data_IF_141763109138
#
_entry.id   IF_141763109138
#
_cell.length_a   1.000
_cell.length_b   1.000
_cell.length_c   1.000
_cell.angle_alpha   90.00
_cell.angle_beta   90.00
_cell.angle_gamma   90.00
#
_symmetry.space_group_name_H-M   'P 1'
#
loop_
_entity.id
_entity.type
_entity.pdbx_description
1 polymer ?
#
# COMPACT_ATOMS: atom_id res chain seq x y z
N UNK A 1 -36.96 -22.70 -6.81
CA UNK A 1 -36.83 -21.71 -7.80
C UNK A 1 -35.70 -22.34 -8.09
N UNK A 2 -35.47 -23.18 -9.52
CA UNK A 2 -34.02 -23.52 -9.83
C UNK A 2 -32.75 -22.48 -9.87
N UNK A 3 -31.65 -22.42 -9.67
CA UNK A 3 -30.54 -21.79 -9.85
C UNK A 3 -29.56 -22.87 -11.00
N UNK A 4 -30.18 -22.16 -12.31
CA UNK A 4 -29.44 -21.87 -13.10
C UNK A 4 -27.91 -21.86 -12.95
N UNK A 5 -27.23 -22.93 -13.26
CA UNK A 5 -25.57 -23.01 -12.73
C UNK A 5 -24.96 -22.00 -14.81
N UNK A 6 -24.11 -21.15 -14.15
CA UNK A 6 -23.46 -21.70 -15.49
C UNK A 6 -22.49 -22.54 -16.33
N UNK A 7 -22.44 -22.89 -17.18
CA UNK A 7 -21.41 -23.95 -17.33
C UNK A 7 -20.20 -24.36 -17.11
N UNK A 8 -20.03 -25.45 -17.17
CA UNK A 8 -18.49 -25.88 -16.60
C UNK A 8 -17.33 -25.42 -17.42
N UNK A 9 -16.49 -24.04 -16.56
CA UNK A 9 -14.73 -24.23 -17.34
C UNK A 9 -13.98 -25.24 -16.47
N UNK A 10 -13.77 -26.08 -16.88
CA UNK A 10 -12.69 -27.49 -16.40
C UNK A 10 -11.56 -26.19 -16.34
N UNK A 11 -11.24 -26.25 -14.67
CA UNK A 11 -10.32 -25.71 -13.98
C UNK A 11 -9.36 -26.75 -14.30
N UNK A 12 -7.94 -26.32 -15.01
CA UNK A 12 -6.61 -27.53 -14.82
C UNK A 12 -6.27 -26.53 -13.56
N UNK A 13 -6.36 -27.35 -12.18
CA UNK A 13 -4.68 -27.23 -11.41
C UNK A 13 -3.33 -27.82 -12.33
N UNK A 14 -2.81 -26.37 -12.78
CA UNK A 14 -1.33 -26.52 -13.06
C UNK A 14 -0.54 -25.86 -11.96
N UNK A 15 0.44 -27.31 -11.11
CA UNK A 15 1.05 -26.80 -10.12
C UNK A 15 2.26 -26.07 -10.18
N UNK A 16 2.19 -25.26 -9.25
CA UNK A 16 3.26 -24.04 -9.34
C UNK A 16 4.68 -24.07 -9.30
N UNK A 17 5.72 -23.53 -10.28
CA UNK A 17 7.05 -23.82 -10.23
C UNK A 17 7.22 -22.54 -8.44
N UNK A 18 7.64 -23.11 -8.40
CA UNK A 18 8.05 -22.14 -7.32
C UNK A 18 10.05 -21.94 -7.85
N UNK A 19 10.14 -20.47 -8.35
CA UNK A 19 10.93 -19.50 -8.49
C UNK A 19 11.76 -19.35 -7.28
N UNK A 20 12.47 -20.29 -5.99
CA UNK A 20 13.48 -19.94 -5.41
C UNK A 20 14.84 -19.55 -5.89
N UNK A 21 14.51 -17.80 -5.62
CA UNK A 21 15.42 -16.96 -5.54
C UNK A 21 16.67 -16.77 -4.28
N UNK A 22 17.83 -17.27 -5.19
CA UNK A 22 19.52 -17.32 -4.18
C UNK A 22 19.18 -15.97 -3.18
N UNK A 23 19.83 -16.45 -1.74
CA UNK A 23 19.84 -15.81 -0.75
C UNK A 23 21.10 -14.60 -1.42
N UNK A 24 20.51 -12.72 -1.35
CA UNK A 24 21.23 -12.58 -2.07
C UNK A 24 22.89 -12.44 -1.29
N UNK A 25 23.66 -11.83 -1.49
CA UNK A 25 25.32 -11.64 -1.22
C UNK A 25 25.36 -10.92 0.00
N UNK A 26 25.55 -10.57 1.28
CA UNK A 26 26.02 -10.01 2.74
C UNK A 26 26.00 -8.09 1.45
N UNK A 27 25.10 -7.71 2.25
CA UNK A 27 25.04 -6.11 2.25
C UNK A 27 25.84 -5.46 2.18
N UNK A 28 26.51 -4.72 1.26
CA UNK A 28 27.66 -3.35 1.62
C UNK A 28 26.01 -2.17 1.76
N UNK A 29 26.80 -1.65 3.01
CA UNK A 29 25.67 -0.71 3.21
C UNK A 29 25.95 0.90 2.45
N UNK A 30 24.87 1.20 1.73
CA UNK A 30 24.53 2.13 0.94
C UNK A 30 24.25 3.21 1.28
N UNK A 31 25.04 4.29 1.26
CA UNK A 31 25.06 5.42 1.91
C UNK A 31 23.72 6.57 1.06
N UNK A 32 22.71 6.03 1.41
CA UNK A 32 21.69 7.10 1.48
C UNK A 32 21.81 8.60 2.02
N UNK A 33 21.48 9.58 0.86
CA UNK A 33 21.14 10.49 1.79
C UNK A 33 19.70 10.48 1.47
N UNK A 34 19.22 10.86 3.17
CA UNK A 34 17.81 11.08 3.42
C UNK A 34 17.33 12.28 4.02
N UNK A 35 16.17 12.89 3.79
CA UNK A 35 15.48 14.00 4.35
C UNK A 35 14.23 13.79 4.11
N UNK A 36 13.54 14.85 5.34
CA UNK A 36 12.32 14.67 5.13
C UNK A 36 11.78 16.46 4.67
N UNK A 37 10.65 16.03 3.70
CA UNK A 37 9.95 17.36 2.99
C UNK A 37 8.58 17.48 3.24
N UNK A 38 8.21 18.51 3.35
CA UNK A 38 6.64 18.95 3.40
C UNK A 38 6.46 19.47 2.35
N UNK A 39 4.69 19.12 2.13
CA UNK A 39 3.82 19.35 0.78
C UNK A 39 2.83 20.10 1.67
N UNK A 40 2.54 21.60 1.45
CA UNK A 40 1.88 22.55 1.82
C UNK A 40 0.50 21.95 1.11
N UNK A 41 -0.62 21.89 1.51
CA UNK A 41 -2.22 21.66 1.06
C UNK A 41 -2.69 22.44 2.18
N UNK A 42 -4.04 22.50 1.49
CA UNK A 42 -5.34 23.42 2.13
C UNK A 42 -5.78 23.12 3.42
N UNK A 43 -5.49 21.54 3.96
CA UNK A 43 -5.91 21.53 5.14
C UNK A 43 -4.57 21.15 5.91
N UNK A 44 -3.52 22.14 5.81
CA UNK A 44 -2.19 21.47 6.51
C UNK A 44 -0.84 20.91 5.82
N UNK A 45 -0.56 19.85 6.04
CA UNK A 45 0.78 19.18 5.31
C UNK A 45 0.86 17.87 5.30
N UNK A 46 1.29 17.72 3.99
CA UNK A 46 1.90 16.17 3.94
C UNK A 46 3.53 15.98 4.21
N UNK A 47 3.62 15.62 5.29
CA UNK A 47 4.88 14.88 4.90
C UNK A 47 5.70 13.45 4.44
N UNK A 48 6.51 13.49 3.69
CA UNK A 48 7.33 12.55 2.94
C UNK A 48 8.67 13.01 3.65
N UNK A 49 9.48 10.99 3.26
CA UNK A 49 10.48 11.20 3.84
C UNK A 49 11.05 10.61 1.98
N UNK A 50 12.66 11.10 1.89
CA UNK A 50 12.91 11.06 0.76
C UNK A 50 14.15 10.98 1.22
N UNK A 51 14.69 9.71 0.28
CA UNK A 51 15.65 9.11 -0.19
C UNK A 51 16.44 9.06 -1.52
N UNK A 52 17.84 9.28 -1.50
CA UNK A 52 18.40 9.64 -2.51
C UNK A 52 18.42 11.20 -2.83
N UNK A 53 19.25 11.68 -4.36
CA UNK A 53 18.65 12.95 -4.77
C UNK A 53 17.62 12.81 -5.99
N UNK A 54 16.63 14.30 -6.32
CA UNK A 54 15.92 14.11 -6.98
C UNK A 54 16.09 14.02 -8.56
N UNK A 55 17.37 14.20 -9.09
CA UNK A 55 17.72 13.63 -10.50
C UNK A 55 17.95 11.98 -10.73
N UNK A 56 18.03 11.73 -10.03
CA UNK A 56 17.42 10.01 -10.05
C UNK A 56 15.83 9.65 -10.18
N UNK A 57 15.73 8.43 -11.19
CA UNK A 57 14.22 8.29 -11.49
C UNK A 57 12.98 8.05 -10.37
N UNK A 58 12.05 9.00 -9.89
CA UNK A 58 11.14 8.64 -9.29
C UNK A 58 10.63 7.73 -8.82
N UNK A 59 10.53 7.35 -7.68
CA UNK A 59 9.47 6.41 -7.23
C UNK A 59 8.89 6.84 -5.70
N UNK A 60 7.58 6.50 -6.12
CA UNK A 60 6.41 7.40 -5.07
C UNK A 60 6.18 6.06 -4.01
N UNK A 61 6.07 5.79 -2.81
CA UNK A 61 6.29 4.94 -2.13
C UNK A 61 4.73 5.41 -1.15
N UNK A 62 4.12 4.50 -1.17
CA UNK A 62 2.84 4.05 -0.39
C UNK A 62 2.40 3.22 0.89
N UNK A 63 2.37 3.49 2.06
CA UNK A 63 1.65 2.25 2.85
C UNK A 63 0.59 1.90 2.87
N UNK A 64 0.57 0.84 3.67
CA UNK A 64 -0.62 0.38 4.27
C UNK A 64 -1.78 1.35 5.29
N UNK A 65 -3.17 0.93 5.40
CA UNK A 65 -3.75 1.55 6.64
C UNK A 65 -2.72 1.26 8.00
N UNK A 66 -2.97 2.39 8.91
CA UNK A 66 -2.37 2.48 9.93
C UNK A 66 -0.84 2.76 10.17
N UNK A 67 -0.13 3.00 8.86
CA UNK A 67 1.28 2.96 8.86
C UNK A 67 1.46 3.79 8.97
N UNK A 68 2.75 4.27 7.68
CA UNK A 68 3.37 5.56 8.16
C UNK A 68 4.81 5.22 6.70
N UNK A 69 5.19 6.40 6.26
CA UNK A 69 6.86 6.34 5.67
C UNK A 69 7.83 5.18 6.80
N UNK A 70 8.06 5.40 7.70
CA UNK A 70 8.60 4.58 8.70
C UNK A 70 8.47 2.55 8.36
N UNK A 71 7.55 2.42 7.47
CA UNK A 71 7.39 1.24 7.11
C UNK A 71 8.24 0.71 6.12
N UNK A 72 8.97 1.54 5.70
CA UNK A 72 9.93 1.55 4.38
C UNK A 72 11.55 1.87 4.98
N UNK A 73 11.26 2.17 6.11
CA UNK A 73 12.97 1.87 6.45
C UNK A 73 14.00 1.19 6.43
N UNK A 74 13.81 -0.37 6.83
CA UNK A 74 14.18 -1.37 6.80
C UNK A 74 14.06 -1.71 5.18
N UNK A 75 13.43 -1.85 4.10
CA UNK A 75 13.58 -2.23 2.92
C UNK A 75 14.33 -1.09 2.08
N UNK A 76 13.79 0.19 1.93
CA UNK A 76 14.93 1.25 0.93
C UNK A 76 16.28 1.02 0.59
N UNK A 77 17.08 0.89 2.48
CA UNK A 77 18.19 0.64 2.32
C UNK A 77 18.78 -0.30 1.36
N UNK A 78 17.54 -1.95 1.17
CA UNK A 78 18.12 -2.72 0.54
C UNK A 78 18.00 -2.64 -0.96
N UNK A 79 17.19 -1.34 -1.56
CA UNK A 79 17.14 -1.27 -3.13
C UNK A 79 18.23 -0.67 -3.65
N UNK A 80 17.95 -0.14 -4.85
CA UNK A 80 18.77 0.35 -6.05
C UNK A 80 19.30 2.05 -5.04
N UNK A 81 20.26 2.50 -5.29
CA UNK A 81 20.79 3.96 -5.45
C UNK A 81 20.47 4.67 -5.98
N UNK A 82 19.90 4.38 -7.54
CA UNK A 82 19.87 4.87 -8.76
C UNK A 82 18.32 5.50 -8.95
N UNK A 83 17.43 5.17 -7.59
CA UNK A 83 16.66 6.25 -7.57
C UNK A 83 16.07 6.93 -6.33
N UNK A 84 15.07 8.03 -6.84
CA UNK A 84 14.63 8.80 -6.18
C UNK A 84 13.68 8.05 -5.34
N UNK A 85 13.90 7.90 -3.74
CA UNK A 85 12.41 7.40 -3.32
C UNK A 85 11.88 8.59 -2.38
N UNK A 86 10.88 8.53 -2.92
CA UNK A 86 9.59 9.60 -1.88
C UNK A 86 8.49 8.73 -0.84
N UNK A 87 8.77 8.32 0.07
CA UNK A 87 7.95 7.56 1.07
C UNK A 87 6.84 8.33 1.82
N UNK A 88 5.48 8.42 1.82
CA UNK A 88 4.36 9.59 1.91
C UNK A 88 3.70 9.09 3.03
N UNK A 89 3.66 9.36 4.23
CA UNK A 89 2.64 9.69 5.10
C UNK A 89 1.00 10.08 4.97
N UNK A 90 0.52 8.97 4.68
CA UNK A 90 -0.99 9.96 4.08
C UNK A 90 -1.54 10.28 4.71
N UNK A 91 -2.59 11.58 4.42
CA UNK A 91 -3.11 12.14 5.65
C UNK A 91 -3.81 11.36 6.74
N UNK A 92 -4.04 11.96 7.64
CA UNK A 92 -4.32 11.29 8.97
C UNK A 92 -3.44 9.95 9.64
N UNK A 93 -2.21 10.05 8.82
CA UNK A 93 -1.19 8.94 9.41
C UNK A 93 0.12 10.28 9.37
N UNK A 94 1.20 9.36 10.76
CA UNK A 94 2.01 9.87 10.53
C UNK A 94 2.75 11.38 11.15
N UNK A 95 3.59 11.94 10.49
CA UNK A 95 3.57 13.20 10.49
C UNK A 95 2.89 14.59 9.35
N UNK A 96 1.99 13.86 8.73
CA UNK A 96 1.06 14.49 7.67
C UNK A 96 0.31 14.86 8.45
N UNK A 97 -0.80 16.30 8.18
CA UNK A 97 -2.20 16.58 8.80
C UNK A 97 -3.08 15.19 8.97
N UNK A 98 -4.38 15.61 9.52
CA UNK A 98 -5.72 15.28 9.22
C UNK A 98 -6.31 15.42 8.51
N UNK A 99 -7.30 15.07 7.83
CA UNK A 99 -8.32 16.11 6.98
C UNK A 99 -9.08 16.66 7.80
N UNK A 100 -9.85 17.70 7.68
CA UNK A 100 -11.15 18.62 8.38
C UNK A 100 -11.68 17.45 8.88
N UNK A 101 -11.97 18.32 10.07
CA UNK A 101 -13.56 17.44 10.98
C UNK A 101 -14.72 17.39 10.17
N UNK A 102 -15.74 16.61 10.51
CA UNK A 102 -16.79 16.40 9.52
C UNK A 102 -16.48 16.38 8.33
N UNK A 103 -15.69 15.41 7.85
CA UNK A 103 -15.24 15.42 6.34
C UNK A 103 -15.05 13.59 6.85
N UNK A 104 -15.90 13.35 5.76
CA UNK A 104 -15.90 11.49 5.89
C UNK A 104 -13.92 11.17 5.47
N UNK A 105 -13.63 10.44 5.22
CA UNK A 105 -12.39 9.75 4.57
C UNK A 105 -12.98 8.45 3.88
N UNK A 106 -12.89 9.28 1.98
CA UNK A 106 -13.39 8.59 1.22
C UNK A 106 -12.02 7.80 0.41
N UNK A 107 -12.00 7.00 -0.23
CA UNK A 107 -10.80 5.90 -0.96
C UNK A 107 -10.08 7.23 -1.84
N UNK A 108 -10.93 7.63 -2.83
CA UNK A 108 -10.62 8.54 -4.09
C UNK A 108 -9.93 9.67 -3.07
N UNK A 109 -10.01 10.42 -2.05
CA UNK A 109 -9.16 11.66 -1.75
C UNK A 109 -8.22 11.44 -1.22
N UNK A 110 -8.12 9.94 -1.01
CA UNK A 110 -6.51 9.45 -0.95
C UNK A 110 -5.85 9.21 -2.25
N UNK A 111 -6.45 8.90 -3.23
CA UNK A 111 -5.90 8.71 -4.53
C UNK A 111 -5.83 9.95 -5.46
N UNK A 112 -6.96 10.87 -4.91
CA UNK A 112 -6.51 12.43 -5.64
C UNK A 112 -4.87 13.12 -4.46
N UNK A 113 -4.65 12.66 -3.74
CA UNK A 113 -3.69 13.00 -2.73
C UNK A 113 -2.24 12.42 -3.82
N UNK A 114 -2.52 11.21 -4.13
CA UNK A 114 -1.41 10.71 -5.05
C UNK A 114 -1.06 11.95 -6.15
N UNK A 115 -1.77 12.20 -6.93
CA UNK A 115 -1.63 12.96 -7.86
C UNK A 115 -1.04 14.66 -7.30
N UNK A 116 -1.86 15.10 -6.04
CA UNK A 116 -1.37 15.85 -5.40
C UNK A 116 0.14 15.81 -5.76
N UNK A 117 1.03 14.77 -4.97
CA UNK A 117 1.98 14.84 -4.60
C UNK A 117 3.21 14.82 -5.88
N UNK A 118 2.65 13.98 -6.88
CA UNK A 118 2.79 13.52 -8.27
C UNK A 118 2.84 15.32 -8.96
N UNK A 119 2.25 16.07 -8.83
CA UNK A 119 2.10 17.14 -9.52
C UNK A 119 2.79 18.44 -8.62
N UNK A 120 3.16 18.15 -7.31
CA UNK A 120 4.20 19.05 -6.51
C UNK A 120 5.68 18.79 -6.96
N UNK A 121 5.83 17.43 -6.84
CA UNK A 121 7.57 17.36 -7.54
C UNK A 121 7.36 17.44 -8.93
N UNK A 122 6.38 17.90 -9.66
CA UNK A 122 6.16 17.95 -11.24
C UNK A 122 6.81 16.78 -12.20
N UNK A 123 6.40 15.58 -11.34
CA UNK A 123 6.68 14.03 -11.98
C UNK A 123 5.62 14.15 -13.58
N UNK A 124 6.57 13.86 -14.71
CA UNK A 124 5.74 13.44 -15.72
C UNK A 124 5.94 11.90 -15.93
N UNK A 125 6.80 11.14 -14.95
CA UNK A 125 6.67 9.77 -15.03
C UNK A 125 7.57 9.35 -13.81
N UNK A 126 6.65 8.49 -13.14
CA UNK A 126 7.32 7.67 -12.28
C UNK A 126 7.17 6.38 -12.09
N UNK A 127 7.76 5.24 -11.03
CA UNK A 127 7.21 4.76 -10.65
C UNK A 127 6.68 4.16 -9.53
N UNK A 128 6.03 3.49 -9.08
CA UNK A 128 4.73 3.95 -7.61
C UNK A 128 5.22 2.22 -7.40
N UNK A 129 5.51 2.21 -5.81
CA UNK A 129 5.45 0.71 -4.59
C UNK A 129 4.40 1.28 -3.60
N UNK A 130 3.31 0.52 -3.65
CA UNK A 130 2.19 0.31 -2.80
C UNK A 130 2.71 -0.82 -1.91
N UNK A 131 2.04 -0.82 -0.59
CA UNK A 131 2.04 -1.70 0.69
C UNK A 131 0.22 -1.89 0.98
N UNK A 132 -0.10 -3.10 0.62
CA UNK A 132 -1.86 -2.82 1.79
C UNK A 132 -2.68 -2.06 0.65
N UNK A 133 -3.21 -1.40 1.59
CA UNK A 133 -4.31 -0.09 1.29
C UNK A 133 -3.45 0.71 0.33
N UNK A 134 -2.10 1.14 0.50
CA UNK A 134 -1.28 2.06 -0.31
C UNK A 134 -1.32 1.07 -2.07
N UNK A 135 -1.38 -0.20 -2.17
CA UNK A 135 -1.27 -0.78 -3.01
C UNK A 135 -2.28 -1.04 -3.85
N UNK A 136 -3.41 -1.13 -3.09
CA UNK A 136 -5.00 -0.60 -3.83
C UNK A 136 -4.75 0.47 -4.30
N UNK A 137 -4.61 2.00 -3.67
CA UNK A 137 -4.22 3.11 -4.07
C UNK A 137 -3.66 3.78 -5.61
N UNK A 138 -2.56 2.97 -5.49
CA UNK A 138 -1.36 2.97 -6.50
C UNK A 138 -2.00 2.07 -7.85
N UNK A 139 -2.55 1.00 -7.61
CA UNK A 139 -3.38 -0.04 -8.65
C UNK A 139 -4.37 1.39 -9.59
N UNK A 140 -5.26 1.90 -8.77
CA UNK A 140 -6.45 2.61 -8.98
C UNK A 140 -5.69 3.64 -9.90
N UNK A 141 -4.79 4.25 -8.99
CA UNK A 141 -3.84 5.65 -9.96
C UNK A 141 -3.55 5.18 -11.17
N UNK A 142 -2.66 4.39 -11.00
CA UNK A 142 -2.14 3.72 -12.63
C UNK A 142 -2.98 3.55 -13.46
N UNK A 143 -4.12 2.51 -13.25
CA UNK A 143 -5.26 2.46 -14.04
C UNK A 143 -5.75 4.06 -14.64
N UNK A 144 -5.86 4.67 -14.05
CA UNK A 144 -6.61 6.13 -13.96
C UNK A 144 -4.85 7.15 -15.06
N UNK A 145 -4.09 7.13 -14.25
CA UNK A 145 -3.26 7.85 -15.06
C UNK A 145 -2.01 6.95 -15.59
N UNK A 146 -2.63 6.25 -16.57
CA UNK A 146 -1.65 5.11 -17.88
C UNK A 146 -0.36 6.03 -18.34
N UNK A 147 -0.71 7.19 -18.50
CA UNK A 147 0.68 8.15 -19.55
C UNK A 147 1.93 8.41 -18.31
N UNK A 148 1.34 8.00 -17.30
CA UNK A 148 2.99 8.46 -15.95
C UNK A 148 3.59 7.67 -15.21
N UNK A 149 2.51 6.28 -14.99
CA UNK A 149 3.05 5.14 -14.56
C UNK A 149 4.06 4.42 -15.41
N UNK A 150 5.16 4.11 -15.13
CA UNK A 150 6.26 3.52 -15.99
C UNK A 150 6.26 1.95 -15.24
N UNK A 151 6.29 1.96 -14.18
CA UNK A 151 6.12 0.40 -13.59
C UNK A 151 5.34 0.77 -12.04
N UNK A 152 4.50 -0.38 -11.91
CA UNK A 152 4.10 -0.58 -10.60
C UNK A 152 4.41 -2.10 -9.89
N UNK A 153 4.70 -2.03 -8.63
CA UNK A 153 5.05 -2.66 -7.60
C UNK A 153 4.29 -2.65 -6.46
N UNK A 154 3.20 -3.82 -6.10
CA UNK A 154 2.41 -4.52 -5.06
C UNK A 154 2.66 -5.02 -4.33
N UNK A 155 2.71 -4.63 -2.96
CA UNK A 155 3.34 -5.48 -1.47
C UNK A 155 1.68 -6.30 -1.41
N UNK A 156 1.69 -7.36 -1.47
CA UNK A 156 0.69 -8.11 -0.77
C UNK A 156 -1.18 -7.82 -0.67
N UNK A 157 -1.09 -6.87 -1.56
CA UNK A 157 -2.67 -6.38 -2.26
C UNK A 157 -2.56 -6.37 -3.42
N UNK A 158 -3.79 -6.51 -4.49
CA UNK A 158 -4.45 -5.95 -5.65
C UNK A 158 -5.62 -5.96 -5.52
N UNK A 159 -5.87 -4.51 -5.59
CA UNK A 159 -7.21 -4.22 -5.97
C UNK A 159 -8.26 -4.20 -4.49
N UNK A 160 -9.20 -3.33 -4.43
CA UNK A 160 -10.53 -3.88 -3.24
C UNK A 160 -11.31 -4.68 -3.24
N UNK A 161 -11.49 -5.69 -2.10
CA UNK A 161 -12.53 -6.52 -2.61
C UNK A 161 -13.84 -6.18 -2.82
N UNK A 162 -14.32 -7.01 -3.83
CA UNK A 162 -15.83 -6.34 -4.70
C UNK A 162 -16.77 -6.61 -3.38
N UNK A 163 -17.50 -5.43 -3.93
CA UNK A 163 -18.98 -5.38 -3.03
C UNK A 163 -20.27 -5.71 -4.01
N UNK A 164 -21.14 -7.15 -3.84
CA UNK A 164 -22.29 -7.15 -4.90
C UNK A 164 -23.37 -5.91 -5.24
N UNK A 165 -23.48 -6.12 -6.27
CA UNK A 165 -24.53 -4.95 -7.03
C UNK A 165 -26.10 -4.69 -5.60
N UNK A 166 -26.08 -5.94 -5.57
CA UNK A 166 -27.45 -5.46 -4.80
C UNK A 166 -26.91 -5.33 -2.92
N UNK A 167 -26.10 -5.10 -2.58
CA UNK A 167 -25.16 -4.99 -1.48
C UNK A 167 -25.03 -3.58 -1.58
N UNK A 168 -24.47 -2.99 -2.52
CA UNK A 168 -23.90 -1.42 -2.26
C UNK A 168 -25.09 -0.33 -1.48
N UNK A 169 -26.35 -0.43 -2.12
CA UNK A 169 -26.63 0.29 -1.04
C UNK A 169 -26.85 0.13 0.53
N UNK A 170 -26.84 -0.87 0.91
CA UNK A 170 -26.39 -1.35 2.05
C UNK A 170 -25.00 -1.43 2.58
N UNK A 171 -23.73 -1.31 2.01
CA UNK A 171 -22.62 -1.24 2.03
C UNK A 171 -22.49 0.94 2.51
N UNK A 172 -23.06 1.49 1.98
CA UNK A 172 -23.08 2.78 1.95
C UNK A 172 -24.19 3.58 2.96
N UNK A 173 -25.20 2.70 3.37
CA UNK A 173 -26.12 3.04 4.72
C UNK A 173 -24.98 2.93 5.89
N UNK A 174 -24.77 1.09 5.56
CA UNK A 174 -23.06 1.59 6.81
C UNK A 174 -22.22 2.57 7.05
N UNK A 175 -21.42 2.18 6.10
CA UNK A 175 -20.36 3.77 6.03
C UNK A 175 -21.21 5.39 6.37
N UNK A 176 -22.59 5.08 6.11
CA UNK A 176 -23.11 7.09 6.68
C UNK A 176 -23.14 6.43 8.65
N UNK A 177 -23.98 5.21 8.75
CA UNK A 177 -24.30 5.38 9.81
C UNK A 177 -22.97 5.37 11.03
N UNK A 178 -21.56 5.10 10.54
CA UNK A 178 -20.04 4.19 11.55
C UNK A 178 -19.88 5.81 11.01
N UNK A 179 -19.57 6.88 10.13
CA UNK A 179 -19.61 8.36 9.90
C UNK A 179 -19.69 8.72 11.04
N UNK A 180 -21.33 8.83 11.31
CA UNK A 180 -22.05 9.39 12.59
C UNK A 180 -21.92 8.88 14.37
N UNK A 181 -21.39 7.95 14.25
CA UNK A 181 -21.07 6.99 15.38
C UNK A 181 -19.58 7.82 15.80
N UNK A 182 -18.54 7.76 14.80
CA UNK A 182 -17.41 8.30 14.79
C UNK A 182 -17.51 9.59 15.38
N UNK A 183 -18.17 9.76 14.29
CA UNK A 183 -18.11 11.91 15.25
C UNK A 183 -18.87 11.90 16.72
N UNK A 184 -19.94 11.00 17.12
CA UNK A 184 -19.91 11.06 18.43
C UNK A 184 -19.73 10.50 19.35
N UNK A 185 -18.49 9.87 19.03
CA UNK A 185 -17.34 8.82 20.23
C UNK A 185 -16.72 10.62 20.23
N UNK A 186 -16.75 10.90 21.43
CA UNK A 186 -16.01 11.76 21.79
C UNK A 186 -14.42 11.35 21.68
N UNK A 187 -13.49 12.20 21.07
CA UNK A 187 -12.16 11.88 21.04
C UNK A 187 -11.46 11.34 22.35
N UNK A 188 -11.11 10.18 22.86
CA UNK A 188 -10.42 10.19 24.38
C UNK A 188 -9.26 10.03 23.35
N UNK A 189 -8.01 10.85 23.98
CA UNK A 189 -6.43 10.22 23.67
C UNK A 189 -6.09 9.88 24.86
N UNK A 190 -5.46 8.45 24.31
CA UNK A 190 -5.01 7.39 25.14
C UNK A 190 -3.64 7.82 25.20
N UNK A 191 -3.30 7.83 26.46
CA UNK A 191 -1.45 7.78 26.69
C UNK A 191 -0.83 6.79 27.44
N UNK A 192 0.06 6.44 26.61
CA UNK A 192 0.95 5.15 26.94
C UNK A 192 2.35 5.49 27.30
N UNK A 193 2.84 4.50 28.10
CA UNK A 193 4.46 4.65 28.02
C UNK A 193 4.97 3.69 26.56
N UNK A 194 6.00 4.00 26.34
CA UNK A 194 6.90 3.60 25.33
C UNK A 194 6.80 2.31 24.98
N UNK A 195 6.83 1.63 25.90
CA UNK A 195 6.72 -0.14 25.77
C UNK A 195 5.68 -0.44 25.55
N UNK A 196 4.62 0.13 25.81
CA UNK A 196 2.75 -0.02 25.61
C UNK A 196 2.69 0.33 24.40
N UNK A 197 3.29 1.49 23.84
CA UNK A 197 3.21 1.81 22.42
C UNK A 197 3.41 1.10 21.65
N UNK A 198 4.98 0.40 21.79
CA UNK A 198 5.17 -0.73 21.09
C UNK A 198 4.89 -1.73 20.75
N UNK A 199 4.41 -2.60 21.96
CA UNK A 199 3.59 -3.63 21.68
C UNK A 199 2.25 -3.17 21.14
N UNK A 200 1.41 -2.29 21.36
CA UNK A 200 0.20 -1.59 20.27
C UNK A 200 0.77 -1.81 19.05
N UNK A 201 1.92 -1.31 18.80
CA UNK A 201 2.54 -1.21 16.94
C UNK A 201 2.45 -2.96 16.81
N UNK A 202 3.44 -3.32 17.84
CA UNK A 202 3.89 -4.94 16.73
C UNK A 202 3.08 -6.04 17.03
N UNK A 203 1.92 -6.39 18.13
CA UNK A 203 1.32 -7.22 18.27
C UNK A 203 -0.61 -6.88 18.52
N UNK A 204 -1.01 -5.69 18.69
CA UNK A 204 -2.34 -5.57 18.33
C UNK A 204 -3.21 -4.89 16.99
N UNK A 205 -1.76 -5.20 16.07
CA UNK A 205 -2.21 -5.06 14.54
C UNK A 205 -2.68 -6.57 14.28
N UNK A 206 -3.95 -6.26 12.77
CA UNK A 206 -4.00 -7.81 12.43
C UNK A 206 -3.01 -8.62 12.46
N UNK A 207 -1.72 -8.36 11.32
CA UNK A 207 -0.25 -8.46 11.42
C UNK A 207 0.59 -8.43 12.47
N UNK A 208 1.38 -9.49 12.97
CA UNK A 208 2.27 -9.32 13.87
C UNK A 208 3.47 -8.19 13.18
N UNK A 209 4.27 -7.41 13.69
CA UNK A 209 5.33 -6.68 13.66
C UNK A 209 6.00 -7.43 14.26
N UNK A 210 7.76 -7.50 14.32
CA UNK A 210 8.87 -7.23 14.56
C UNK A 210 8.98 -6.60 15.13
N UNK A 211 9.44 -6.48 16.63
CA UNK A 211 9.94 -5.25 17.55
C UNK A 211 10.13 -3.84 16.89
N UNK A 212 11.47 -4.81 16.20
CA UNK A 212 12.38 -3.43 15.57
C UNK A 212 12.13 -3.14 14.09
N UNK A 213 11.12 -3.40 13.26
CA UNK A 213 10.22 -2.97 12.47
C UNK A 213 9.08 -1.69 12.97
N UNK A 214 8.39 -2.60 14.40
CA UNK A 214 7.37 -1.21 14.73
C UNK A 214 8.36 -0.11 15.57
N UNK A 215 9.31 -0.21 15.70
CA UNK A 215 10.58 0.99 16.26
C UNK A 215 10.45 2.23 15.33
N UNK A 216 10.73 1.97 13.75
CA UNK A 216 10.10 2.63 12.91
C UNK A 216 8.97 3.47 12.24
N UNK A 217 8.00 2.83 12.65
CA UNK A 217 6.90 3.10 12.44
C UNK A 217 6.44 4.44 13.94
N UNK A 218 6.84 3.89 15.03
CA UNK A 218 6.64 4.66 16.25
C UNK A 218 7.20 6.13 16.10
N UNK A 219 8.24 6.27 15.53
CA UNK A 219 9.05 7.53 15.20
C UNK A 219 8.45 8.20 14.55
N UNK A 220 6.68 8.31 14.18
CA UNK A 220 6.78 8.98 12.91
C UNK A 220 4.60 9.07 13.66
N UNK A 221 4.29 8.21 14.82
CA UNK A 221 2.85 7.72 14.89
C UNK A 221 2.90 8.35 16.59
N UNK A 222 4.04 8.60 17.21
CA UNK A 222 3.79 9.73 18.34
C UNK A 222 4.66 10.72 18.85
N UNK A 223 2.93 11.57 19.63
CA UNK A 223 3.12 12.26 19.84
C UNK A 223 3.90 12.65 21.68
N UNK A 224 4.88 12.74 22.11
CA UNK A 224 5.59 13.01 23.60
C UNK A 224 4.14 14.02 24.16
N UNK A 225 4.12 13.47 25.52
CA UNK A 225 3.11 14.12 26.46
C UNK A 225 3.49 14.25 27.83
N UNK A 226 4.59 14.78 28.23
CA UNK A 226 5.38 14.77 29.79
C UNK A 226 6.42 13.34 29.45
N UNK A 227 6.23 12.26 30.10
CA UNK A 227 6.28 10.84 30.20
C UNK A 227 5.96 10.03 29.73
N UNK A 228 4.54 9.96 28.80
CA UNK A 228 3.77 9.24 27.93
C UNK A 228 3.82 9.91 26.62
N UNK A 229 3.02 8.84 25.95
CA UNK A 229 3.02 8.89 24.42
C UNK A 229 1.50 8.56 24.25
N UNK A 230 1.06 9.75 23.53
CA UNK A 230 -0.21 9.59 22.61
C UNK A 230 0.00 9.00 21.09
N UNK A 231 -0.86 8.98 20.30
CA UNK A 231 -0.86 8.53 18.88
C UNK A 231 -1.13 9.34 18.01
N UNK A 232 -0.81 9.66 17.08
CA UNK A 232 -0.78 10.85 16.49
C UNK A 232 -1.86 10.53 14.98
N UNK A 233 -2.41 9.18 14.76
CA UNK A 233 -2.77 8.85 13.88
C UNK A 233 -4.40 8.81 13.67
N UNK A 234 -5.03 9.53 13.10
CA UNK A 234 -6.86 9.76 12.63
C UNK A 234 -7.40 8.79 13.56
N UNK A 235 -7.90 9.04 14.42
CA UNK A 235 -9.07 8.08 14.73
C UNK A 235 -10.05 7.79 13.76
N UNK A 236 -10.38 8.49 13.08
CA UNK A 236 -11.69 7.59 11.81
C UNK A 236 -10.76 6.97 10.77
N UNK A 237 -9.48 6.34 10.65
CA UNK A 237 -8.89 5.84 10.07
C UNK A 237 -9.22 4.10 10.37
N UNK A 238 -9.63 3.96 11.51
CA UNK A 238 -9.84 2.76 12.09
C UNK A 238 -11.24 1.95 11.40
N UNK A 239 -12.25 3.26 10.38
CA UNK A 239 -13.22 2.79 9.75
C UNK A 239 -12.69 2.21 8.67
N UNK A 240 -13.77 1.67 7.84
CA UNK A 240 -13.01 0.91 6.91
C UNK A 240 -13.55 1.84 5.47
N UNK A 241 -11.92 2.18 5.50
CA UNK A 241 -11.77 3.35 3.91
C UNK A 241 -11.58 2.03 2.91
N UNK A 242 -13.14 2.13 1.89
CA UNK A 242 -13.11 1.37 0.68
C UNK A 242 -13.76 1.42 -0.51
N UNK A 243 -13.66 2.01 -1.54
CA UNK A 243 -14.55 1.86 -2.35
C UNK A 243 -15.88 0.82 -2.95
N UNK A 244 -17.22 1.02 -2.89
CA UNK A 244 -18.15 0.50 -3.47
C UNK A 244 -18.12 -0.10 -4.32
N UNK A 245 -17.27 -1.00 -5.29
CA UNK A 245 -16.94 -1.43 -6.65
C UNK A 245 -17.38 -2.38 -6.99
N UNK A 246 -18.05 -2.98 -7.79
CA UNK A 246 -18.72 -4.18 -8.29
C UNK A 246 -17.28 -5.11 -9.01
N UNK A 247 -17.43 -6.60 -8.66
CA UNK A 247 -16.21 -7.36 -10.07
C UNK A 247 -16.13 -6.71 -11.28
N UNK A 248 -16.93 -6.46 -11.77
CA UNK A 248 -16.93 -5.90 -13.41
C UNK A 248 -16.11 -4.53 -13.40
N UNK A 249 -16.58 -4.00 -12.79
CA UNK A 249 -16.08 -2.55 -12.71
C UNK A 249 -14.42 -2.29 -12.43
N UNK A 250 -14.08 -3.16 -11.24
CA UNK A 250 -12.61 -3.71 -11.21
C UNK A 250 -12.04 -4.14 -12.14
N UNK A 251 -12.52 -4.92 -12.39
CA UNK A 251 -11.81 -5.71 -13.66
C UNK A 251 -11.68 -4.63 -14.62
N UNK A 252 -12.83 -4.05 -15.13
CA UNK A 252 -12.46 -2.73 -16.68
C UNK A 252 -11.02 -2.15 -15.96
N UNK A 253 -10.99 -1.69 -14.50
CA UNK A 253 -9.76 -0.90 -13.98
C UNK A 253 -8.97 -1.71 -14.32
N UNK A 254 -8.58 -2.70 -14.19
CA UNK A 254 -7.63 -3.72 -14.22
C UNK A 254 -7.09 -3.75 -15.64
N UNK A 255 -8.12 -3.80 -16.23
CA UNK A 255 -7.68 -3.52 -18.00
C UNK A 255 -7.23 -2.50 -18.61
N UNK A 256 -7.35 -1.58 -17.90
CA UNK A 256 -6.50 0.17 -17.84
C UNK A 256 -5.49 -0.37 -17.79
N UNK A 257 -4.32 -0.92 -17.06
CA UNK A 257 -3.10 -0.58 -15.96
C UNK A 257 -2.72 -1.39 -17.57
N UNK A 258 -1.35 0.24 -18.16
CA UNK A 258 -0.49 -0.60 -19.37
C UNK A 258 0.92 -1.12 -18.53
N UNK A 259 1.41 -0.12 -17.52
CA UNK A 259 2.82 -0.32 -17.12
C UNK A 259 3.10 -1.84 -16.59
N UNK A 260 4.27 -2.70 -16.66
CA UNK A 260 4.69 -3.48 -16.05
C UNK A 260 4.21 -3.53 -14.53
N UNK A 261 3.30 -4.90 -13.75
CA UNK A 261 3.57 -4.88 -12.49
C UNK A 261 4.26 -5.86 -12.16
N UNK A 262 4.78 -5.49 -10.60
CA UNK A 262 5.27 -6.44 -10.06
C UNK A 262 4.16 -6.43 -8.57
N UNK A 263 3.55 -7.91 -8.60
CA UNK A 263 2.76 -8.27 -7.46
C UNK A 263 3.36 -8.92 -6.49
N UNK A 264 3.81 -9.11 -5.15
CA UNK A 264 4.09 -9.74 -4.10
C UNK A 264 3.58 -9.97 -3.58
N UNK A 265 3.55 -11.72 -3.10
CA UNK A 265 2.03 -11.74 -2.40
C UNK A 265 2.74 -12.66 -1.01
N UNK A 266 2.48 -12.70 0.05
CA UNK A 266 2.87 -13.43 1.25
C UNK A 266 1.96 -14.42 1.54
N UNK A 267 2.70 -15.77 1.34
CA UNK A 267 1.51 -16.83 1.72
C UNK A 267 0.98 -17.18 3.39
N UNK A 268 1.19 -15.93 4.07
CA UNK A 268 0.72 -16.10 5.72
C UNK A 268 0.25 -15.18 5.77
N UNK A 269 -0.50 -14.45 4.88
CA UNK A 269 -0.97 -13.18 5.23
C UNK A 269 -3.02 -13.43 5.09
N UNK A 270 -3.58 -13.21 5.38
CA UNK A 270 -5.42 -12.65 4.66
C UNK A 270 -5.56 -12.53 3.76
N UNK A 271 -4.73 -11.60 2.95
CA UNK A 271 -5.28 -11.23 1.95
C UNK A 271 -4.34 -12.13 1.02
N UNK A 272 -3.49 -13.13 0.70
CA UNK A 272 -3.39 -14.18 -0.14
C UNK A 272 -4.15 -15.25 0.18
N UNK A 273 -4.91 -15.30 1.21
CA UNK A 273 -6.28 -16.47 1.83
C UNK A 273 -7.62 -15.77 0.95
N UNK A 274 -7.81 -14.83 0.97
CA UNK A 274 -8.57 -14.14 0.18
C UNK A 274 -8.17 -13.74 -1.06
N UNK A 275 -7.15 -14.20 -1.88
CA UNK A 275 -6.78 -13.71 -3.25
C UNK A 275 -7.04 -15.04 -4.15
N UNK A 276 -6.41 -15.93 -2.91
CA UNK A 276 -6.65 -17.77 -3.85
C UNK A 276 -8.04 -17.98 -3.47
N UNK A 277 -9.24 -17.90 -2.72
CA UNK A 277 -10.33 -18.42 -2.49
C UNK A 277 -11.19 -18.04 -3.62
N UNK A 278 -11.21 -17.00 -3.51
CA UNK A 278 -11.84 -15.83 -4.80
C UNK A 278 -11.61 -16.03 -7.07
N UNK A 279 -12.34 -16.29 -7.54
CA UNK A 279 -12.17 -16.70 -8.83
C UNK A 279 -12.05 -15.77 -9.77
N UNK A 280 -12.51 -14.15 -9.16
CA UNK A 280 -12.31 -12.96 -9.26
C UNK A 280 -10.48 -12.69 -9.18
N UNK A 281 -10.10 -12.70 -7.89
CA UNK A 281 -8.55 -12.34 -8.18
C UNK A 281 -7.72 -13.00 -9.14
N UNK A 282 -8.14 -14.79 -9.53
CA UNK A 282 -7.26 -15.48 -10.52
C UNK A 282 -7.84 -14.80 -11.91
N UNK A 283 -8.73 -13.99 -12.12
CA UNK A 283 -9.43 -13.34 -13.87
C UNK A 283 -8.47 -12.05 -13.44
N UNK A 284 -8.13 -11.44 -12.31
CA UNK A 284 -7.37 -10.13 -12.12
C UNK A 284 -6.38 -10.36 -12.35
N UNK A 285 -5.17 -11.88 -11.93
CA UNK A 285 -4.24 -12.01 -12.18
C UNK A 285 -3.30 -12.27 -13.36
N UNK A 286 -4.51 -12.58 -14.44
CA UNK A 286 -4.70 -13.15 -15.79
C UNK A 286 -4.42 -11.89 -16.35
N UNK A 287 -5.39 -11.01 -15.78
CA UNK A 287 -5.86 -9.31 -16.79
C UNK A 287 -3.82 -9.06 -16.70
N UNK A 288 -3.81 -9.24 -15.48
CA UNK A 288 -2.43 -8.03 -15.71
C UNK A 288 -1.31 -8.59 -16.14
N UNK A 289 -0.98 -10.05 -16.57
CA UNK A 289 -0.29 -10.75 -16.95
C UNK A 289 -0.86 -10.65 -18.67
N UNK A 290 -1.35 -10.70 -19.57
CA UNK A 290 -2.05 -10.15 -20.47
C UNK A 290 -2.13 -8.70 -21.33
N UNK A 291 -2.07 -8.48 -19.97
CA UNK A 291 -2.05 -6.14 -20.41
C UNK A 291 -0.29 -6.53 -20.37
N UNK A 292 0.58 -6.97 -19.42
CA UNK A 292 1.67 -6.62 -19.95
C UNK A 292 2.60 -7.98 -19.68
N UNK A 293 3.22 -8.46 -20.80
CA UNK A 293 4.44 -9.63 -20.41
C UNK A 293 4.96 -9.60 -19.66
N UNK A 294 5.65 -8.44 -19.05
CA UNK A 294 6.94 -8.54 -18.05
C UNK A 294 5.88 -8.22 -16.56
N UNK A 295 4.78 -8.59 -16.69
CA UNK A 295 3.77 -8.29 -15.40
C UNK A 295 4.51 -9.53 -14.41
N UNK A 296 4.70 -9.51 -13.06
CA UNK A 296 5.03 -10.73 -12.50
C UNK A 296 3.91 -10.58 -11.14
N UNK A 297 4.12 -11.91 -11.11
CA UNK A 297 3.19 -12.16 -9.38
C UNK A 297 4.18 -13.34 -9.01
N UNK A 298 4.39 -13.04 -7.82
CA UNK A 298 5.86 -13.79 -6.74
C UNK A 298 4.41 -13.90 -5.85
N UNK A 299 4.65 -15.08 -5.06
CA UNK A 299 4.41 -15.87 -3.85
C UNK A 299 6.05 -15.74 -3.05
N UNK A 300 5.81 -15.61 -1.68
CA UNK A 300 7.11 -15.57 -0.80
C UNK A 300 6.55 -16.35 0.30
N UNK A 301 7.36 -16.29 1.11
CA UNK A 301 7.11 -16.81 2.73
C UNK A 301 7.44 -15.80 3.86
N UNK A 302 6.17 -14.96 4.25
CA UNK A 302 5.73 -13.90 4.81
C UNK A 302 4.61 -13.70 5.05
N UNK A 303 4.73 -12.75 6.37
CA UNK A 303 3.50 -12.24 6.33
C UNK A 303 3.03 -10.73 5.96
N UNK A 304 1.76 -10.33 6.26
CA UNK A 304 1.59 -8.93 5.38
C UNK A 304 2.36 -8.07 5.25
N UNK A 305 3.04 -7.98 6.60
CA UNK A 305 4.26 -7.30 6.72
C UNK A 305 5.25 -7.25 6.09
N UNK A 306 5.40 -7.97 5.13
CA UNK A 306 6.96 -8.52 5.12
C UNK A 306 7.78 -7.68 4.48
N UNK A 307 7.47 -6.55 3.91
CA UNK A 307 8.13 -5.74 3.24
C UNK A 307 8.94 -5.36 4.65
N UNK A 308 8.22 -5.25 5.67
CA UNK A 308 9.29 -4.44 7.11
C UNK A 308 9.68 -5.29 7.73
N UNK A 309 9.04 -6.89 8.13
CA UNK A 309 9.56 -8.20 8.72
C UNK A 309 10.84 -8.73 8.20
N UNK A 310 10.41 -9.02 6.91
CA UNK A 310 11.84 -9.37 6.21
C UNK A 310 12.19 -9.11 5.01
N UNK A 311 12.48 -7.87 5.02
CA UNK A 311 12.95 -7.15 3.83
C UNK A 311 14.47 -7.62 2.50
N UNK A 312 14.79 -8.06 3.58
CA UNK A 312 15.55 -9.06 2.72
C UNK A 312 15.23 -10.11 1.45
N UNK A 313 14.03 -10.38 2.06
CA UNK A 313 13.66 -11.39 0.79
C UNK A 313 13.07 -11.00 -0.18
N UNK A 314 12.27 -9.44 -0.07
CA UNK A 314 11.61 -9.36 -1.56
C UNK A 314 12.59 -7.97 -2.25
N UNK A 315 13.55 -7.31 -1.49
CA UNK A 315 14.63 -6.39 -1.51
C UNK A 315 15.17 -6.94 -3.21
N UNK A 316 15.82 -8.10 -3.28
CA UNK A 316 16.52 -8.47 -4.62
C UNK A 316 15.16 -8.57 -5.93
N UNK A 317 14.11 -8.84 -5.64
CA UNK A 317 12.97 -9.09 -6.71
C UNK A 317 12.37 -7.71 -7.00
N UNK A 318 12.56 -6.85 -5.84
CA UNK A 318 12.14 -5.24 -5.76
C UNK A 318 13.22 -4.80 -7.12
N UNK A 319 14.83 -5.31 -6.88
CA UNK A 319 15.50 -4.51 -7.96
C UNK A 319 16.09 -4.77 -8.95
N UNK A 320 15.72 -6.21 -9.26
CA UNK A 320 15.50 -6.55 -10.61
C UNK A 320 14.51 -6.53 -11.08
N UNK A 321 13.32 -6.19 -10.44
CA UNK A 321 12.16 -5.46 -11.60
C UNK A 321 12.38 -3.97 -11.72
N UNK A 322 13.12 -3.64 -11.10
CA UNK A 322 13.56 -2.09 -11.11
C UNK A 322 14.49 -1.68 -12.25
N UNK A 323 15.76 -2.49 -12.11
CA UNK A 323 16.83 -2.54 -13.37
C UNK A 323 15.83 -2.74 -14.78
N UNK A 324 15.08 -3.64 -14.94
CA UNK A 324 14.52 -3.70 -16.55
C UNK A 324 13.71 -2.13 -16.77
N UNK A 325 14.10 -1.31 -15.97
CA UNK A 325 13.87 -0.11 -16.82
C UNK A 325 14.72 -0.42 -18.23
N UNK A 326 14.34 -0.61 -19.58
CA UNK A 326 15.03 0.01 -21.04
C UNK A 326 14.66 1.22 -20.97
N UNK A 327 15.98 1.53 -20.72
CA UNK A 327 16.55 3.24 -21.42
C UNK A 327 15.87 3.43 -22.68
N UNK A 328 14.51 3.75 -22.62
CA UNK A 328 14.15 4.53 -23.98
C UNK A 328 14.57 5.92 -23.89
N UNK A 329 15.41 6.42 -24.19
CA UNK A 329 15.91 6.88 -24.92
C UNK A 329 16.79 7.11 -26.18
#
# INVERSE_FOLDING_TARGET
MNFRFFPHIRINFFYTHYEIFPRGKKNVKKDFLVEEKIIPVPWGIISVKCWNTSNHHPVLIVHGLCENSGAFDRLIPLLSNNFYYVAVDLPGHGMSSHFPRGIPLDFMFFVFQIQRIVSHFQWKRLTLLGHSFGAHLLEFYAATYTDKVEKLILIDAISPTPVASEAILIFYRNQGENIIKSEENKEHTTFYSYDEALAQVAEKRMSKLKPEAAKFLLKRCLKKNGEKYSFTTDSRIKSEIKPAMTAEIIIDQIKQIKCPVLLILANNSEQFSLLNSSGFFSSALEILKRNNSSSRVIRIVGNHCVHNNQPEIIAPIICNFLSEIKSKY
#
